data_IF_803082855953
#
_entry.id   IF_803082855953
#
_cell.length_a   1.000
_cell.length_b   1.000
_cell.length_c   1.000
_cell.angle_alpha   90.00
_cell.angle_beta   90.00
_cell.angle_gamma   90.00
#
_symmetry.space_group_name_H-M   'P 1'
#
loop_
_entity.id
_entity.type
_entity.pdbx_description
1 polymer ?
#
# COMPACT_ATOMS: atom_id res chain seq x y z
N UNK A 1 8.87 29.54 54.79
CA UNK A 1 10.46 29.44 53.81
C UNK A 1 9.60 28.06 53.07
N UNK A 2 8.46 27.85 53.10
CA UNK A 2 7.82 26.61 51.73
C UNK A 2 7.35 27.75 50.35
N UNK A 3 6.91 28.61 50.35
CA UNK A 3 5.97 29.42 49.01
C UNK A 3 6.97 29.92 48.57
N UNK A 4 8.75 30.01 48.98
CA UNK A 4 8.99 30.83 48.02
C UNK A 4 10.02 29.75 46.87
N UNK A 5 10.16 28.74 47.25
CA UNK A 5 10.75 27.36 46.08
C UNK A 5 9.96 27.07 45.48
N UNK A 6 8.61 27.29 45.57
CA UNK A 6 7.54 27.03 44.54
C UNK A 6 7.37 27.76 43.29
N UNK A 7 7.72 28.68 44.12
CA UNK A 7 7.74 30.19 43.28
C UNK A 7 9.15 30.01 42.22
N UNK A 8 10.30 29.78 42.55
CA UNK A 8 11.85 29.69 41.94
C UNK A 8 11.20 27.99 41.10
N UNK A 9 10.97 26.97 41.16
CA UNK A 9 10.64 26.55 40.50
C UNK A 9 9.79 26.77 39.31
N UNK A 10 8.78 27.28 39.45
CA UNK A 10 7.62 27.77 38.50
C UNK A 10 8.43 28.55 37.42
N UNK A 11 9.32 29.30 38.24
CA UNK A 11 9.95 30.35 37.37
C UNK A 11 11.39 29.68 36.00
N UNK A 12 11.86 28.52 36.52
CA UNK A 12 12.82 27.77 36.04
C UNK A 12 11.92 27.19 34.83
N UNK A 13 11.27 26.28 35.21
CA UNK A 13 10.16 26.16 34.40
C UNK A 13 9.57 26.64 33.25
N UNK A 14 9.45 28.22 33.55
CA UNK A 14 8.81 28.95 32.60
C UNK A 14 9.96 29.66 31.64
N UNK A 15 11.15 29.43 32.24
CA UNK A 15 12.51 29.50 32.08
C UNK A 15 13.13 28.78 30.36
N UNK A 16 12.69 27.81 30.73
CA UNK A 16 12.73 26.18 29.86
C UNK A 16 11.88 26.25 28.90
N UNK A 17 10.58 26.34 28.99
CA UNK A 17 9.55 26.40 27.99
C UNK A 17 9.67 27.51 26.77
N UNK A 18 10.39 28.79 27.46
CA UNK A 18 10.44 30.02 26.75
C UNK A 18 11.73 29.96 26.04
N UNK A 19 12.63 29.01 26.27
CA UNK A 19 14.41 28.01 25.62
C UNK A 19 13.58 27.24 24.54
N UNK A 20 13.19 26.97 24.37
CA UNK A 20 12.30 25.68 23.75
C UNK A 20 11.56 25.83 22.19
N UNK A 21 11.06 27.00 22.75
CA UNK A 21 10.18 27.80 21.51
C UNK A 21 10.94 28.80 20.19
N UNK A 22 12.52 28.71 20.83
CA UNK A 22 13.27 29.87 19.99
C UNK A 22 14.26 28.98 18.73
N UNK A 23 14.70 27.87 18.63
CA UNK A 23 15.37 26.91 18.16
C UNK A 23 14.75 25.76 17.43
N UNK A 24 13.43 25.55 17.09
CA UNK A 24 13.13 24.85 15.85
C UNK A 24 13.01 25.81 14.68
N UNK A 25 13.39 26.07 14.04
CA UNK A 25 13.66 26.15 12.63
C UNK A 25 15.01 25.56 11.62
N UNK A 26 15.27 25.06 12.59
CA UNK A 26 16.18 23.46 11.25
C UNK A 26 15.22 23.15 10.51
N UNK A 27 15.31 23.95 9.22
CA UNK A 27 14.36 23.26 7.89
C UNK A 27 15.06 21.71 7.70
N UNK A 28 14.87 20.74 8.73
CA UNK A 28 14.28 19.37 8.06
C UNK A 28 13.64 19.56 6.67
N UNK A 29 14.21 19.47 5.22
CA UNK A 29 13.89 18.71 4.18
C UNK A 29 13.95 17.83 4.54
N UNK A 30 12.58 17.01 5.17
CA UNK A 30 11.54 16.12 4.92
C UNK A 30 11.93 15.46 3.60
N UNK A 31 13.16 15.10 3.71
CA UNK A 31 13.06 14.17 1.77
C UNK A 31 11.99 12.53 2.12
N UNK A 32 10.84 13.64 1.81
CA UNK A 32 10.08 12.96 1.25
C UNK A 32 10.14 11.75 0.32
N UNK A 33 11.01 10.65 0.00
CA UNK A 33 11.56 9.70 -0.49
C UNK A 33 10.23 9.38 -1.22
N UNK A 34 9.89 9.51 -2.18
CA UNK A 34 8.34 9.09 -3.13
C UNK A 34 8.66 7.18 -2.78
N UNK A 35 7.64 6.69 -2.50
CA UNK A 35 7.75 5.84 -1.98
C UNK A 35 7.98 4.32 -2.85
N UNK A 36 8.61 3.78 -2.69
CA UNK A 36 9.34 2.68 -4.38
C UNK A 36 8.10 1.96 -4.05
N UNK A 37 8.21 1.40 -5.48
CA UNK A 37 7.34 0.43 -5.69
C UNK A 37 8.24 -1.20 -6.09
N UNK A 38 7.04 -1.95 -5.79
CA UNK A 38 7.19 -3.54 -5.86
C UNK A 38 8.17 -3.71 -7.30
N UNK A 39 9.50 -4.42 -7.53
CA UNK A 39 10.21 -4.98 -8.51
C UNK A 39 8.73 -5.87 -9.25
N UNK A 40 9.35 -5.45 -11.21
CA UNK A 40 8.86 -5.65 -11.57
C UNK A 40 7.29 -4.56 -12.29
N UNK A 41 7.10 -3.40 -11.53
CA UNK A 41 6.33 -2.14 -11.84
C UNK A 41 6.61 -1.07 -12.51
N UNK A 42 6.63 0.06 -13.34
CA UNK A 42 7.44 1.36 -13.83
C UNK A 42 5.94 2.20 -12.77
N UNK A 43 6.49 3.57 -12.43
CA UNK A 43 6.25 4.17 -11.51
C UNK A 43 5.61 5.40 -12.70
N UNK A 44 4.92 6.01 -12.35
CA UNK A 44 4.07 7.74 -12.93
C UNK A 44 4.17 8.58 -11.95
N UNK A 45 4.56 9.38 -12.15
CA UNK A 45 4.44 10.86 -11.83
C UNK A 45 3.02 11.24 -11.41
N UNK A 46 2.58 11.37 -10.43
CA UNK A 46 1.34 11.88 -10.09
C UNK A 46 1.87 13.53 -10.07
N UNK A 47 0.25 14.06 -11.05
CA UNK A 47 0.71 15.41 -11.40
C UNK A 47 -0.20 16.37 -10.38
N UNK A 48 -0.02 17.15 -10.00
CA UNK A 48 -0.10 17.92 -8.49
C UNK A 48 -2.08 18.29 -8.77
N UNK A 49 -2.39 18.69 -9.80
CA UNK A 49 -3.58 18.77 -10.71
C UNK A 49 -4.42 17.41 -9.99
N UNK A 50 -4.16 16.49 -10.31
CA UNK A 50 -4.85 15.02 -9.77
C UNK A 50 -4.95 14.62 -8.47
N UNK A 51 -4.42 14.98 -7.78
CA UNK A 51 -4.40 14.98 -6.44
C UNK A 51 -5.30 15.45 -5.54
N UNK A 52 -6.40 14.75 -4.45
CA UNK A 52 -6.83 15.15 -4.35
C UNK A 52 -6.81 15.73 -2.63
N UNK A 53 -6.54 14.94 -2.12
CA UNK A 53 -5.55 15.60 -0.92
C UNK A 53 -4.03 14.62 -0.27
N UNK A 54 -3.10 15.21 0.22
CA UNK A 54 -2.31 14.92 0.74
C UNK A 54 -2.77 14.01 2.50
N UNK A 55 -1.94 12.84 2.69
CA UNK A 55 -2.49 12.01 4.12
C UNK A 55 -1.41 11.74 4.79
N UNK A 56 -1.38 11.70 5.69
CA UNK A 56 -0.08 10.79 6.70
C UNK A 56 -0.46 9.19 6.44
N UNK A 57 0.50 8.66 6.24
CA UNK A 57 0.71 7.54 6.22
C UNK A 57 0.06 6.45 8.16
N UNK A 58 -0.83 5.87 7.78
CA UNK A 58 -1.06 5.25 8.92
C UNK A 58 -0.32 4.42 9.76
N UNK A 59 0.93 4.00 8.91
CA UNK A 59 1.48 2.70 8.89
C UNK A 59 2.67 3.42 9.10
N UNK A 60 3.25 4.48 8.96
CA UNK A 60 4.48 5.57 9.49
C UNK A 60 4.50 5.39 10.89
N UNK A 61 5.98 5.92 11.00
CA UNK A 61 6.74 5.61 12.36
C UNK A 61 6.33 7.62 12.54
N UNK A 62 6.20 7.96 13.66
CA UNK A 62 5.79 9.24 14.60
C UNK A 62 7.11 10.60 14.00
N UNK A 63 7.91 9.47 14.04
CA UNK A 63 9.16 9.91 13.86
C UNK A 63 9.97 10.51 12.72
N UNK A 64 8.89 9.73 11.49
CA UNK A 64 9.63 9.36 9.93
C UNK A 64 8.19 9.57 9.27
N UNK A 65 7.23 10.39 9.29
CA UNK A 65 5.82 10.21 9.24
C UNK A 65 6.02 10.80 7.45
N UNK A 66 5.60 9.85 6.53
CA UNK A 66 5.56 9.62 5.48
C UNK A 66 3.68 10.05 4.95
N UNK A 67 4.43 11.06 3.50
CA UNK A 67 3.07 11.92 3.10
C UNK A 67 2.72 11.32 1.64
N UNK A 68 1.15 10.66 1.42
CA UNK A 68 0.86 9.94 0.44
C UNK A 68 0.10 10.68 -0.10
N UNK A 69 0.16 10.68 -1.26
CA UNK A 69 -0.97 11.98 -2.07
C UNK A 69 -1.90 10.86 -2.85
N UNK A 70 -3.20 11.15 -2.15
CA UNK A 70 -4.67 10.75 -2.49
C UNK A 70 -5.06 11.28 -4.04
N UNK A 71 -5.28 10.65 -5.02
CA UNK A 71 -5.50 10.94 -6.43
C UNK A 71 -7.32 11.59 -6.27
N UNK A 72 -7.62 12.41 -7.06
CA UNK A 72 -9.06 12.41 -7.33
C UNK A 72 -9.32 10.89 -8.28
N UNK A 73 -8.62 10.14 -8.67
CA UNK A 73 -9.47 9.19 -9.65
C UNK A 73 -8.86 7.87 -8.32
N UNK A 74 -8.38 8.02 -7.41
CA UNK A 74 -8.46 6.82 -6.43
C UNK A 74 -9.90 7.05 -5.36
N UNK A 75 -10.42 8.60 -5.58
CA UNK A 75 -11.47 9.24 -4.53
C UNK A 75 -12.35 8.41 -5.30
N UNK A 76 -12.84 8.76 -6.73
CA UNK A 76 -13.58 8.49 -7.72
C UNK A 76 -13.99 7.40 -7.66
N UNK A 77 -12.93 6.23 -7.58
CA UNK A 77 -13.24 4.62 -7.78
C UNK A 77 -13.58 4.27 -6.58
N UNK A 78 -13.03 4.85 -5.13
CA UNK A 78 -13.46 4.27 -3.47
C UNK A 78 -15.53 4.57 -3.57
N UNK A 79 -15.89 5.79 -3.94
CA UNK A 79 -17.24 6.19 -4.20
C UNK A 79 -17.83 5.43 -4.74
N UNK A 80 -17.37 4.96 -6.30
CA UNK A 80 -18.20 4.49 -7.38
C UNK A 80 -18.16 2.83 -7.63
N UNK A 81 -17.05 2.71 -7.46
CA UNK A 81 -16.36 1.31 -7.46
C UNK A 81 -17.27 0.85 -6.51
N UNK A 82 -16.38 -0.81 -6.60
CA UNK A 82 -16.44 -2.05 -5.72
C UNK A 82 -16.72 -1.35 -3.50
N UNK A 83 -16.22 -0.65 -3.57
CA UNK A 83 -15.83 -0.38 -2.51
C UNK A 83 -17.24 0.15 -1.99
N UNK A 84 -17.84 0.85 -2.87
CA UNK A 84 -19.07 1.50 -2.55
C UNK A 84 -18.69 2.20 -1.20
N UNK A 85 -18.01 3.02 -1.83
CA UNK A 85 -17.66 4.35 0.27
C UNK A 85 -18.57 5.42 0.12
N UNK A 86 -19.15 5.90 1.31
CA UNK A 86 -19.64 6.93 1.58
C UNK A 86 -18.57 8.09 2.35
N UNK A 87 -18.92 9.34 2.59
CA UNK A 87 -18.40 10.46 2.95
C UNK A 87 -17.91 10.12 4.22
N UNK A 88 -18.24 9.70 5.15
CA UNK A 88 -17.84 8.66 6.34
C UNK A 88 -16.48 8.11 6.28
N UNK A 89 -16.87 6.98 5.38
CA UNK A 89 -15.66 6.06 5.15
C UNK A 89 -14.67 6.88 4.23
N UNK A 90 -14.77 7.40 3.37
CA UNK A 90 -13.70 8.55 2.94
C UNK A 90 -13.23 8.99 4.21
N UNK A 91 -13.87 10.23 5.02
CA UNK A 91 -13.50 10.66 5.78
C UNK A 91 -12.04 9.99 7.07
N UNK A 92 -12.48 9.15 7.42
CA UNK A 92 -11.71 7.97 8.12
C UNK A 92 -10.25 7.77 6.99
N UNK A 93 -10.39 7.21 5.53
CA UNK A 93 -9.51 7.26 5.04
C UNK A 93 -8.19 8.57 4.85
N UNK A 94 -9.12 9.59 4.68
CA UNK A 94 -8.31 10.77 4.47
C UNK A 94 -8.35 11.09 5.89
N UNK A 95 -7.98 10.65 7.06
CA UNK A 95 -7.36 10.84 8.12
C UNK A 95 -8.16 12.44 9.19
N UNK A 96 -8.68 12.41 8.19
CA UNK A 96 -9.94 13.82 8.91
C UNK A 96 -10.55 13.80 10.20
N UNK A 97 -10.47 14.73 11.23
CA UNK A 97 -11.05 14.60 12.34
C UNK A 97 -12.49 14.85 12.28
N UNK A 98 -13.12 14.16 13.08
CA UNK A 98 -15.42 14.00 13.43
C UNK A 98 -15.13 15.34 13.55
N UNK A 99 -15.89 16.27 12.45
CA UNK A 99 -16.32 17.21 12.83
C UNK A 99 -18.09 17.37 12.35
N UNK A 100 -18.99 18.71 12.74
CA UNK A 100 -20.47 18.00 12.26
C UNK A 100 -20.49 18.77 10.88
N UNK A 101 -19.95 19.30 10.34
CA UNK A 101 -19.67 19.73 9.16
C UNK A 101 -18.72 19.37 8.13
N UNK A 102 -17.99 18.18 8.60
CA UNK A 102 -17.10 18.09 8.16
C UNK A 102 -17.61 16.66 6.57
N UNK A 103 -18.41 16.19 6.26
CA UNK A 103 -19.27 15.70 5.24
C UNK A 103 -19.64 16.59 4.54
N UNK A 104 -20.28 17.70 5.05
CA UNK A 104 -20.73 18.93 3.92
C UNK A 104 -19.46 19.57 3.24
N UNK A 105 -18.45 19.59 3.77
CA UNK A 105 -16.95 20.20 3.56
C UNK A 105 -16.13 19.17 2.18
N UNK A 106 -16.30 17.72 2.72
CA UNK A 106 -15.69 16.89 2.19
C UNK A 106 -16.71 16.91 0.61
N UNK A 107 -17.97 16.96 0.82
CA UNK A 107 -19.05 16.91 -0.92
C UNK A 107 -18.35 17.88 -1.68
N UNK A 108 -18.18 19.41 -1.37
CA UNK A 108 -18.33 20.76 -1.63
C UNK A 108 -16.55 20.30 -2.14
N UNK A 109 -15.52 20.16 -1.32
CA UNK A 109 -14.40 19.37 -1.95
C UNK A 109 -14.16 18.42 -3.70
N UNK A 110 -15.40 17.48 -3.27
CA UNK A 110 -15.44 16.23 -4.53
C UNK A 110 -15.58 17.18 -5.39
N UNK A 111 -17.29 17.95 -5.23
CA UNK A 111 -17.67 19.12 -6.80
C UNK A 111 -16.64 19.89 -7.28
N UNK A 112 -15.69 20.15 -6.29
CA UNK A 112 -14.86 21.02 -6.82
C UNK A 112 -14.19 20.31 -7.87
N UNK A 113 -13.39 19.00 -7.63
CA UNK A 113 -13.03 18.33 -8.30
C UNK A 113 -13.67 17.40 -9.35
N UNK A 114 -15.07 17.57 -9.28
CA UNK A 114 -15.81 16.86 -10.66
C UNK A 114 -16.57 15.99 -10.01
N UNK A 115 -16.73 15.55 -9.12
CA UNK A 115 -17.11 14.18 -8.10
C UNK A 115 -18.64 14.40 -7.62
N UNK A 116 -19.82 14.21 -8.29
CA UNK A 116 -20.91 14.65 -7.36
C UNK A 116 -21.44 13.46 -6.82
N UNK A 117 -22.05 13.81 -5.16
CA UNK A 117 -22.04 12.72 -4.36
C UNK A 117 -23.53 12.99 -3.95
N UNK A 118 -24.31 11.88 -4.89
CA UNK A 118 -25.45 11.61 -4.72
C UNK A 118 -26.28 10.92 -2.87
N UNK A 119 -26.84 11.97 -1.85
CA UNK A 119 -26.91 11.87 -0.62
C UNK A 119 -27.56 10.47 -0.34
N UNK A 120 -28.30 9.64 -1.31
CA UNK A 120 -28.92 8.80 -1.29
C UNK A 120 -28.13 6.80 -1.11
N UNK A 121 -27.27 6.83 -1.78
CA UNK A 121 -26.22 5.57 -1.69
C UNK A 121 -26.53 5.04 -0.60
N UNK A 122 -26.42 4.02 -0.21
CA UNK A 122 -26.72 2.79 0.63
C UNK A 122 -25.64 2.65 0.51
N UNK A 123 -24.62 2.15 1.13
CA UNK A 123 -23.50 1.27 1.87
C UNK A 123 -24.00 -0.42 1.57
N UNK A 124 -23.41 -1.05 0.40
CA UNK A 124 -24.08 -2.55 0.37
C UNK A 124 -22.90 -3.58 1.17
N UNK A 125 -21.64 -3.17 1.21
CA UNK A 125 -20.44 -4.30 1.36
C UNK A 125 -19.78 -3.97 2.92
N UNK A 126 -19.50 -4.68 3.29
CA UNK A 126 -18.93 -4.50 4.86
C UNK A 126 -17.36 -4.19 4.20
N UNK A 127 -16.57 -2.89 4.87
CA UNK A 127 -15.32 -2.77 3.69
C UNK A 127 -14.35 -3.30 4.37
N UNK A 128 -12.88 -4.06 3.68
CA UNK A 128 -11.93 -4.87 4.00
C UNK A 128 -11.33 -4.47 4.97
N UNK A 129 -10.66 -4.93 5.94
CA UNK A 129 -9.28 -3.76 6.41
C UNK A 129 -8.50 -3.44 5.48
N UNK A 130 -7.74 -4.07 4.14
CA UNK A 130 -7.40 -3.22 3.35
C UNK A 130 -7.71 -2.24 3.00
N UNK A 131 -8.73 -1.65 3.04
CA UNK A 131 -9.34 -0.83 2.17
C UNK A 131 -9.36 0.73 3.41
N UNK A 132 -8.84 0.69 4.39
CA UNK A 132 -8.16 1.27 5.26
C UNK A 132 -7.26 2.40 5.10
N UNK A 133 -6.57 1.80 4.19
CA UNK A 133 -4.90 2.52 3.68
C UNK A 133 -5.65 3.17 2.68
N UNK A 134 -4.37 3.92 1.90
CA UNK A 134 -4.78 4.62 0.75
C UNK A 134 -3.84 4.13 -0.32
N UNK A 135 -3.57 3.89 -1.45
CA UNK A 135 -3.06 3.68 -2.60
C UNK A 135 -1.49 3.49 -2.05
N UNK A 136 -1.31 4.50 -2.15
CA UNK A 136 0.19 4.46 -1.79
C UNK A 136 0.90 4.35 -0.43
N UNK A 137 -0.10 4.21 0.19
CA UNK A 137 0.86 3.46 1.62
C UNK A 137 0.46 1.59 1.19
N UNK A 138 -0.15 1.22 0.81
CA UNK A 138 -0.23 -0.13 0.09
C UNK A 138 0.38 -0.42 -0.79
N UNK A 139 0.75 0.20 -1.73
CA UNK A 139 2.43 0.12 -2.58
C UNK A 139 3.84 0.29 -1.60
N UNK A 140 3.21 1.03 -1.06
CA UNK A 140 4.46 0.70 -0.12
C UNK A 140 4.94 -0.24 1.03
N UNK A 141 4.11 -0.35 1.45
CA UNK A 141 3.79 -1.84 2.46
C UNK A 141 4.00 -3.36 1.15
N UNK A 142 3.75 -3.21 0.06
CA UNK A 142 3.98 -3.98 -0.79
C UNK A 142 5.51 -4.36 -0.91
N UNK A 143 6.03 -2.96 -0.73
CA UNK A 143 7.24 -3.01 -1.77
C UNK A 143 8.40 -3.64 -0.37
N UNK A 144 7.97 -3.10 1.33
CA UNK A 144 8.40 -3.31 2.46
C UNK A 144 9.04 -5.08 2.46
N UNK A 145 7.25 -5.65 2.11
CA UNK A 145 6.79 -6.79 1.96
C UNK A 145 7.84 -7.64 1.02
N UNK A 146 8.22 -7.15 -0.32
CA UNK A 146 9.12 -7.42 -0.99
C UNK A 146 10.40 -7.77 -0.57
N UNK A 147 10.90 -6.69 0.13
CA UNK A 147 12.41 -6.72 1.06
C UNK A 147 12.97 -7.89 1.75
N UNK A 148 11.94 -7.61 2.54
CA UNK A 148 11.16 -8.93 3.59
C UNK A 148 11.52 -10.20 3.34
N UNK A 149 10.60 -10.57 2.44
CA UNK A 149 10.61 -11.64 1.81
C UNK A 149 12.23 -12.09 1.25
N UNK A 150 12.50 -11.14 -0.07
CA UNK A 150 14.03 -11.49 -0.57
C UNK A 150 15.08 -11.69 0.77
N UNK A 151 14.95 -11.24 1.34
CA UNK A 151 16.37 -10.95 2.51
C UNK A 151 15.39 -12.37 3.84
N UNK A 152 14.65 -12.61 4.21
CA UNK A 152 14.19 -13.82 5.41
C UNK A 152 13.46 -14.61 5.19
N UNK A 153 12.63 -14.80 3.84
CA UNK A 153 12.03 -16.07 2.92
C UNK A 153 12.91 -17.16 2.63
N UNK A 154 13.44 -18.00 3.93
CA UNK A 154 14.33 -18.95 3.26
C UNK A 154 13.75 -20.35 2.41
N UNK A 155 14.15 -20.19 0.87
CA UNK A 155 13.50 -21.01 -0.17
C UNK A 155 14.51 -22.13 0.19
N UNK A 156 15.56 -22.08 0.58
CA UNK A 156 16.19 -23.17 0.68
C UNK A 156 15.81 -24.36 1.83
N UNK A 157 15.52 -23.99 2.90
CA UNK A 157 14.77 -24.67 4.36
C UNK A 157 13.11 -25.32 3.72
N UNK A 158 12.66 -24.64 2.79
CA UNK A 158 11.37 -24.88 2.63
C UNK A 158 11.10 -25.68 1.22
N UNK A 159 12.25 -25.98 0.22
CA UNK A 159 12.72 -26.81 -0.69
C UNK A 159 13.21 -28.21 0.36
N UNK A 160 14.24 -28.19 0.75
CA UNK A 160 14.31 -29.41 1.56
C UNK A 160 13.40 -29.96 2.32
N UNK A 161 12.07 -29.15 2.81
CA UNK A 161 11.32 -29.86 3.95
C UNK A 161 10.20 -30.57 2.86
N UNK A 162 9.95 -29.82 1.64
CA UNK A 162 9.27 -30.51 0.54
C UNK A 162 9.70 -31.82 0.28
N UNK A 163 11.38 -31.55 -0.32
CA UNK A 163 11.75 -33.06 -0.56
C UNK A 163 11.76 -34.30 0.28
N UNK A 164 11.70 -33.93 1.64
CA UNK A 164 11.88 -34.75 2.94
C UNK A 164 10.69 -35.96 3.00
N UNK A 165 9.57 -34.69 3.01
CA UNK A 165 8.05 -35.66 2.83
C UNK A 165 7.96 -35.93 1.36
N UNK A 166 8.41 -36.20 0.46
CA UNK A 166 8.37 -36.72 -0.91
C UNK A 166 8.59 -37.79 -0.42
N UNK A 167 7.62 -38.87 -1.51
CA UNK A 167 7.67 -40.31 -1.37
C UNK A 167 8.53 -41.32 -2.39
N UNK A 168 9.50 -42.36 -1.81
CA UNK A 168 10.37 -42.58 -3.06
C UNK A 168 9.67 -42.72 -4.50
N UNK A 169 8.70 -43.12 -4.70
CA UNK A 169 7.99 -43.04 -5.90
C UNK A 169 7.91 -41.35 -6.95
N UNK A 170 7.49 -40.33 -6.03
CA UNK A 170 6.91 -39.43 -6.30
C UNK A 170 8.10 -39.07 -7.29
N UNK A 171 7.90 -38.62 -9.16
CA UNK A 171 8.79 -38.02 -9.61
C UNK A 171 8.10 -36.38 -9.93
N UNK A 172 8.49 -35.54 -9.89
CA UNK A 172 8.48 -34.25 -9.83
C UNK A 172 8.57 -33.79 -11.34
N UNK A 173 8.06 -33.19 -12.21
CA UNK A 173 8.16 -32.23 -13.10
C UNK A 173 8.86 -30.94 -13.30
N UNK A 174 9.65 -30.95 -12.84
CA UNK A 174 10.47 -29.33 -12.83
C UNK A 174 10.24 -28.56 -13.77
N UNK A 175 10.77 -29.62 -15.20
CA UNK A 175 10.64 -28.48 -16.65
C UNK A 175 8.94 -28.44 -16.60
N UNK A 176 8.13 -28.97 -16.52
CA UNK A 176 6.92 -28.39 -16.30
C UNK A 176 6.04 -27.65 -15.19
N UNK A 177 6.98 -27.51 -14.01
CA UNK A 177 6.54 -26.35 -13.23
C UNK A 177 7.21 -25.02 -13.11
N UNK A 178 8.54 -24.85 -14.21
CA UNK A 178 9.07 -23.95 -14.79
C UNK A 178 8.70 -22.84 -15.61
N UNK A 179 7.65 -24.07 -16.62
CA UNK A 179 7.18 -23.53 -17.98
C UNK A 179 5.97 -23.23 -17.51
N UNK A 180 4.93 -23.69 -16.12
CA UNK A 180 3.82 -22.66 -15.31
C UNK A 180 4.19 -21.42 -14.94
N UNK A 181 5.32 -21.52 -14.20
CA UNK A 181 5.50 -20.60 -13.30
C UNK A 181 6.29 -19.13 -14.28
N UNK A 182 7.15 -19.66 -15.22
CA UNK A 182 7.22 -18.88 -16.27
C UNK A 182 5.73 -17.88 -17.32
N UNK A 183 5.08 -18.94 -17.10
CA UNK A 183 3.54 -18.46 -17.92
C UNK A 183 2.90 -17.56 -17.06
N UNK A 184 2.69 -17.77 -15.83
CA UNK A 184 2.00 -16.93 -14.89
C UNK A 184 2.68 -16.09 -14.34
N UNK A 185 3.96 -15.45 -14.61
CA UNK A 185 4.64 -14.52 -14.38
C UNK A 185 4.20 -13.98 -15.34
N UNK A 186 4.71 -14.07 -16.53
CA UNK A 186 4.35 -13.25 -18.05
C UNK A 186 2.90 -13.06 -17.96
N UNK A 187 1.75 -13.24 -17.77
CA UNK A 187 0.24 -13.01 -17.45
C UNK A 187 0.05 -12.23 -16.20
N UNK A 188 0.75 -12.48 -15.31
CA UNK A 188 0.48 -11.31 -13.93
C UNK A 188 1.27 -9.85 -14.68
N UNK A 189 2.14 -10.11 -15.17
CA UNK A 189 2.77 -8.65 -15.81
C UNK A 189 2.35 -8.50 -17.10
N UNK A 190 1.25 -8.58 -17.53
CA UNK A 190 0.49 -8.17 -18.54
C UNK A 190 -0.68 -6.94 -18.33
N UNK A 191 -1.08 -7.26 -17.10
CA UNK A 191 -1.71 -6.25 -16.86
C UNK A 191 -1.83 -5.65 -15.75
N UNK A 192 -1.55 -4.19 -15.66
CA UNK A 192 -0.95 -3.04 -13.95
C UNK A 192 -2.67 -2.31 -14.13
N UNK A 193 -3.46 -2.74 -13.21
CA UNK A 193 -4.73 -1.76 -13.49
C UNK A 193 -3.92 -0.62 -12.95
N UNK A 194 -5.02 0.78 -13.63
CA UNK A 194 -4.79 2.25 -12.63
C UNK A 194 -4.27 2.20 -11.49
N UNK A 195 -3.36 2.60 -10.89
CA UNK A 195 -3.24 2.68 -9.24
C UNK A 195 -2.22 4.02 -9.03
N UNK A 196 -2.28 4.58 -8.09
CA UNK A 196 -1.49 5.78 -7.93
C UNK A 196 -0.11 5.88 -8.07
N UNK A 197 0.53 6.47 -8.63
CA UNK A 197 1.69 6.53 -8.98
C UNK A 197 2.18 5.36 -9.41
N UNK A 198 1.64 4.61 -10.32
CA UNK A 198 2.35 3.36 -11.06
C UNK A 198 1.73 3.78 -12.46
N UNK A 199 2.61 3.16 -13.30
CA UNK A 199 2.28 2.87 -15.05
C UNK A 199 1.19 1.99 -15.01
N UNK A 200 0.14 2.42 -15.65
CA UNK A 200 -1.53 1.27 -15.60
C UNK A 200 -0.54 0.56 -17.21
N UNK A 201 -0.95 -0.71 -17.55
CA UNK A 201 -0.82 -1.72 -18.33
C UNK A 201 -2.78 -2.44 -18.63
N UNK A 202 -2.23 -2.78 -20.01
CA UNK A 202 -3.40 -3.36 -20.31
C UNK A 202 -2.98 -4.64 -21.17
N UNK A 203 -3.69 -5.76 -21.64
CA UNK A 203 -3.47 -7.12 -21.89
C UNK A 203 -4.82 -6.88 -23.29
N UNK A 204 -4.12 -8.05 -23.86
CA UNK A 204 -5.55 -7.93 -25.24
C UNK A 204 -7.12 -8.34 -24.74
N UNK A 205 -6.62 -9.31 -23.82
CA UNK A 205 -7.75 -9.44 -22.80
C UNK A 205 -8.87 -8.35 -22.05
N UNK A 206 -10.10 -8.89 -22.79
CA UNK A 206 -10.50 -7.33 -21.79
C UNK A 206 -11.57 -7.78 -20.83
N UNK A 207 -11.70 -8.96 -21.31
CA UNK A 207 -12.49 -9.62 -19.60
C UNK A 207 -11.38 -10.01 -18.63
N UNK A 208 -10.16 -10.72 -19.10
CA UNK A 208 -8.80 -9.87 -17.77
C UNK A 208 -8.75 -8.93 -17.30
N UNK A 209 -8.46 -8.03 -18.39
CA UNK A 209 -8.20 -6.70 -17.53
C UNK A 209 -9.09 -6.06 -16.26
N UNK A 210 -10.36 -6.38 -17.25
CA UNK A 210 -11.85 -6.15 -16.05
C UNK A 210 -11.48 -6.77 -14.93
N UNK A 211 -11.36 -8.18 -14.64
CA UNK A 211 -11.37 -8.50 -13.66
C UNK A 211 -10.32 -8.67 -12.55
N UNK A 212 -8.57 -8.19 -13.13
CA UNK A 212 -7.58 -7.69 -12.63
C UNK A 212 -7.96 -6.31 -11.65
N UNK A 213 -8.61 -5.40 -13.04
CA UNK A 213 -9.05 -4.13 -12.24
C UNK A 213 -10.13 -4.28 -10.96
N UNK A 214 -11.10 -4.99 -11.18
CA UNK A 214 -12.18 -5.28 -10.02
C UNK A 214 -11.43 -5.94 -8.73
N UNK A 215 -10.49 -6.53 -8.80
CA UNK A 215 -9.58 -7.30 -7.95
C UNK A 215 -8.68 -6.09 -7.03
N UNK A 216 -7.86 -5.33 -8.48
CA UNK A 216 -7.50 -4.01 -8.03
C UNK A 216 -8.25 -3.01 -6.98
N UNK A 217 -9.15 -3.25 -7.61
CA UNK A 217 -10.29 -2.44 -6.81
C UNK A 217 -10.39 -2.78 -5.45
N UNK A 218 -10.70 -3.80 -5.08
CA UNK A 218 -11.25 -4.57 -3.65
C UNK A 218 -9.90 -4.57 -2.90
N UNK A 219 -8.57 -4.72 -3.66
CA UNK A 219 -7.39 -5.18 -2.46
C UNK A 219 -6.68 -3.59 -2.25
N UNK A 220 -7.08 -2.59 -3.43
CA UNK A 220 -6.27 -1.19 -3.28
C UNK A 220 -5.16 -1.19 -4.12
N UNK A 221 -4.93 -2.33 -5.19
CA UNK A 221 -3.95 -2.55 -5.46
C UNK A 221 -2.89 -3.75 -4.67
N UNK A 222 -3.17 -3.80 -3.35
CA UNK A 222 -1.83 -4.65 -2.67
C UNK A 222 -1.98 -6.16 -3.71
N UNK A 223 -3.41 -6.75 -4.05
CA UNK A 223 -3.18 -8.14 -4.72
C UNK A 223 -2.56 -8.28 -5.98
N UNK A 224 -2.38 -6.99 -6.10
CA UNK A 224 -1.92 -6.89 -8.09
C UNK A 224 -0.58 -7.21 -7.73
N UNK A 225 0.35 -5.90 -6.83
CA UNK A 225 0.92 -5.39 -6.62
C UNK A 225 2.32 -6.77 -5.94
N UNK A 226 1.43 -7.35 -5.03
CA UNK A 226 2.24 -8.93 -4.32
C UNK A 226 2.43 -9.70 -5.16
N UNK A 227 1.36 -10.31 -6.35
CA UNK A 227 1.75 -10.78 -6.93
C UNK A 227 3.27 -11.36 -7.56
N UNK A 228 3.89 -10.70 -8.00
CA UNK A 228 5.29 -10.84 -8.59
C UNK A 228 5.89 -11.69 -7.48
N UNK A 229 6.01 -10.88 -6.44
CA UNK A 229 7.10 -11.15 -5.11
C UNK A 229 6.67 -12.71 -4.96
N UNK A 230 5.48 -13.49 -5.06
CA UNK A 230 4.91 -14.64 -4.87
C UNK A 230 5.51 -15.36 -5.75
N UNK A 231 5.21 -15.37 -6.85
CA UNK A 231 5.59 -15.89 -8.09
C UNK A 231 6.91 -16.29 -8.00
N UNK A 232 7.94 -15.49 -8.34
CA UNK A 232 9.27 -15.20 -8.15
C UNK A 232 9.79 -16.60 -6.79
N UNK A 233 9.26 -16.14 -5.76
CA UNK A 233 9.62 -16.89 -4.25
C UNK A 233 9.08 -18.26 -4.81
N UNK A 234 7.96 -18.64 -5.29
CA UNK A 234 7.34 -20.23 -6.11
C UNK A 234 8.67 -20.70 -6.77
N UNK A 235 8.99 -19.98 -7.76
CA UNK A 235 10.11 -20.37 -8.36
C UNK A 235 11.23 -21.15 -7.94
N UNK A 236 11.79 -19.77 -7.23
CA UNK A 236 12.72 -19.89 -6.57
C UNK A 236 12.98 -21.42 -5.52
N UNK A 237 11.62 -21.76 -5.22
CA UNK A 237 11.38 -22.96 -4.20
C UNK A 237 11.91 -24.24 -5.34
N UNK A 238 10.85 -24.32 -6.55
CA UNK A 238 10.72 -25.00 -7.18
C UNK A 238 12.68 -25.35 -7.67
N UNK A 239 13.17 -24.09 -8.04
CA UNK A 239 14.45 -24.50 -8.60
C UNK A 239 15.63 -24.74 -7.41
N UNK A 240 15.51 -24.63 -6.10
CA UNK A 240 16.08 -25.66 -5.41
C UNK A 240 15.51 -26.79 -4.95
N UNK A 241 14.35 -27.14 -4.96
CA UNK A 241 13.89 -28.67 -4.82
C UNK A 241 14.13 -29.53 -6.31
N UNK A 242 14.60 -28.95 -7.14
CA UNK A 242 15.63 -29.43 -8.68
C UNK A 242 16.69 -29.93 -8.28
N UNK A 243 16.93 -28.23 -7.51
CA UNK A 243 18.94 -29.13 -7.30
C UNK A 243 18.81 -29.92 -6.34
N UNK A 244 18.24 -29.82 -5.16
CA UNK A 244 18.09 -31.01 -4.01
C UNK A 244 18.06 -32.37 -4.67
N UNK A 245 17.15 -32.44 -5.60
CA UNK A 245 16.94 -33.84 -6.04
C UNK A 245 17.98 -34.54 -7.14
N UNK A 246 18.92 -33.25 -7.91
CA UNK A 246 19.45 -34.09 -8.36
C UNK A 246 20.84 -34.43 -7.91
N UNK A 247 20.81 -33.68 -6.53
CA UNK A 247 22.27 -34.18 -5.86
C UNK A 247 22.38 -35.78 -4.90
N UNK A 248 21.48 -35.93 -4.79
CA UNK A 248 20.60 -37.62 -4.36
C UNK A 248 21.05 -38.61 -4.93
#
# INVERSE_FOLDING_TARGET
>A
MLPHIIQLLAMEHAKNESKTEENESENTENQTAAPEVPKGFETETIKDKDVFEEVFGKLSNHLDPILYKVTTEEMRRRLFGQEHFNSSSLALNLRRAKSRAGGEILRRELEQKGISLNVNHRKMETPKLVCSLVEGEVIHMAKDMEDIVDEQYDCDLIAQEVVDEMKENEKLDFEGFETCMSSLSTVFSSVVPPLSGMSSKSSENRKFNHQMEAFSNVTHGFGIVSQPTWIRQMTKIGEKMEEIVKEN
#
